data_IF_273597952434
#
_entry.id   IF_273597952434
#
_cell.length_a   1.000
_cell.length_b   1.000
_cell.length_c   1.000
_cell.angle_alpha   90.00
_cell.angle_beta   90.00
_cell.angle_gamma   90.00
#
_symmetry.space_group_name_H-M   'P 1'
#
loop_
_entity.id
_entity.type
_entity.pdbx_description
1 polymer ?
#
# COMPACT_ATOMS: atom_id res chain seq x y z
N UNK A 1 9.39 -7.99 4.60
CA UNK A 1 9.78 -6.66 4.43
C UNK A 1 9.11 -5.17 4.91
N UNK A 2 8.65 -5.17 5.70
CA UNK A 2 8.00 -3.65 5.90
C UNK A 2 9.16 -2.47 5.39
N UNK A 3 8.65 -1.58 4.32
CA UNK A 3 9.27 -0.67 3.87
C UNK A 3 9.32 0.41 4.85
N UNK A 4 10.46 0.64 4.68
CA UNK A 4 10.84 2.11 5.93
C UNK A 4 9.46 2.94 5.75
N UNK A 5 8.70 3.61 6.79
CA UNK A 5 8.01 4.58 7.05
C UNK A 5 8.35 5.73 7.03
N UNK A 6 8.68 5.98 5.33
CA UNK A 6 8.75 7.72 5.33
C UNK A 6 9.86 8.22 4.59
N UNK A 7 10.37 7.21 3.34
CA UNK A 7 11.11 7.83 2.03
C UNK A 7 10.10 8.75 0.92
N UNK A 8 11.01 9.58 0.07
CA UNK A 8 9.74 9.79 -0.85
C UNK A 8 9.13 8.90 -1.92
N UNK A 9 8.02 9.66 -1.97
CA UNK A 9 7.15 8.97 -2.52
C UNK A 9 7.60 9.21 -4.01
N UNK A 10 7.69 8.13 -5.35
CA UNK A 10 7.61 7.88 -6.21
C UNK A 10 6.43 8.93 -7.19
N UNK A 11 6.86 9.44 -8.51
CA UNK A 11 6.04 10.46 -8.90
C UNK A 11 4.63 10.24 -9.22
N UNK A 12 4.71 9.14 -9.79
CA UNK A 12 3.09 8.39 -9.81
C UNK A 12 2.40 7.95 -8.42
N UNK A 13 3.18 8.02 -7.45
CA UNK A 13 2.42 7.92 -6.19
C UNK A 13 2.11 8.72 -5.49
N UNK A 14 3.12 10.41 -5.81
CA UNK A 14 2.82 11.76 -5.28
C UNK A 14 1.72 12.09 -5.72
N UNK A 15 1.17 11.63 -7.37
CA UNK A 15 -0.25 12.19 -7.97
C UNK A 15 -1.00 11.38 -6.98
N UNK A 16 -1.16 10.47 -7.03
CA UNK A 16 -2.42 9.48 -5.91
C UNK A 16 -2.29 10.13 -4.93
N UNK A 17 -1.16 10.46 -4.10
CA UNK A 17 -1.28 10.97 -3.17
C UNK A 17 -1.77 12.43 -2.74
N UNK A 18 -1.19 13.53 -3.23
CA UNK A 18 -1.70 14.96 -3.70
C UNK A 18 -3.17 14.97 -4.04
N UNK A 19 -3.84 14.15 -4.87
CA UNK A 19 -5.23 14.00 -5.17
C UNK A 19 -5.89 13.48 -3.93
N UNK A 20 -5.88 12.65 -3.05
CA UNK A 20 -6.20 11.95 -2.14
C UNK A 20 -5.87 12.96 -0.72
N UNK A 21 -5.25 13.81 -0.76
CA UNK A 21 -5.02 14.96 0.28
C UNK A 21 -5.59 15.85 -0.13
N UNK A 22 -5.65 16.22 -1.04
CA UNK A 22 -7.03 17.50 -1.36
C UNK A 22 -8.44 16.97 -1.05
N UNK A 23 -8.51 15.72 -1.63
CA UNK A 23 -10.00 15.27 -1.15
C UNK A 23 -10.36 15.22 0.26
N UNK A 24 -9.06 14.63 1.19
CA UNK A 24 -9.39 14.94 2.78
C UNK A 24 -9.61 16.42 3.50
N UNK A 25 -8.66 17.30 2.59
CA UNK A 25 -8.95 18.59 3.01
C UNK A 25 -10.53 19.09 2.93
N UNK A 26 -10.97 18.75 1.06
CA UNK A 26 -12.10 18.89 1.21
C UNK A 26 -13.26 18.56 1.56
N UNK A 27 -13.14 17.43 2.31
CA UNK A 27 -13.74 16.89 3.19
C UNK A 27 -14.66 15.61 2.45
N UNK A 28 -13.99 15.56 1.07
CA UNK A 28 -14.62 14.81 -0.12
C UNK A 28 -13.91 13.15 0.33
N UNK A 29 -13.24 13.11 0.42
CA UNK A 29 -12.67 11.54 1.06
C UNK A 29 -13.43 10.66 1.26
N UNK A 30 -13.57 9.90 1.01
CA UNK A 30 -14.33 8.68 1.60
C UNK A 30 -13.96 7.89 3.12
N UNK A 31 -15.04 7.39 3.52
CA UNK A 31 -14.23 6.37 4.75
C UNK A 31 -13.44 5.72 4.16
N UNK A 32 -13.97 4.97 3.25
CA UNK A 32 -13.29 3.88 2.99
C UNK A 32 -12.82 3.71 1.61
N UNK A 33 -11.24 3.57 1.17
CA UNK A 33 -10.66 3.74 0.32
C UNK A 33 -10.38 2.56 -0.33
N UNK A 34 -9.70 2.18 -1.37
CA UNK A 34 -9.53 1.18 -2.22
C UNK A 34 -8.73 1.43 -3.38
N UNK A 35 -6.98 1.25 -2.70
CA UNK A 35 -5.90 1.58 -2.98
C UNK A 35 -5.71 0.53 -3.90
N UNK A 36 -5.83 0.29 -5.91
CA UNK A 36 -6.13 -0.73 -6.27
C UNK A 36 -5.29 -0.54 -7.56
N UNK A 37 -4.50 -1.34 -7.92
CA UNK A 37 -3.51 -1.59 -9.26
C UNK A 37 -2.43 -2.81 -8.79
N UNK A 38 -1.83 -3.13 -10.13
CA UNK A 38 -0.41 -3.59 -10.05
C UNK A 38 0.14 -3.85 -8.59
N UNK A 39 0.89 -4.82 -8.12
CA UNK A 39 1.96 -5.00 -7.44
C UNK A 39 2.83 -4.25 -7.38
N UNK A 40 3.98 -3.83 -6.33
CA UNK A 40 5.32 -3.31 -6.08
C UNK A 40 5.35 -1.78 -6.77
N UNK A 41 3.65 -1.32 -6.86
CA UNK A 41 3.64 0.13 -7.42
C UNK A 41 3.41 1.32 -6.41
N UNK A 42 4.10 0.51 -4.82
CA UNK A 42 3.67 1.69 -3.49
C UNK A 42 2.34 1.78 -2.74
N UNK A 43 1.37 1.58 -3.38
CA UNK A 43 0.18 1.68 -3.36
C UNK A 43 -0.09 1.36 -1.14
N UNK A 44 0.30 0.84 -0.91
CA UNK A 44 0.84 0.80 0.98
C UNK A 44 1.35 1.87 0.96
N UNK A 45 2.59 2.19 0.78
CA UNK A 45 3.50 3.76 0.71
C UNK A 45 2.54 4.81 0.73
N UNK A 46 1.87 4.87 -0.17
CA UNK A 46 0.36 6.07 -0.25
C UNK A 46 -0.50 6.00 1.08
N UNK A 47 -0.95 5.17 1.14
CA UNK A 47 -1.92 4.82 2.41
C UNK A 47 -1.57 5.23 3.77
N UNK A 48 0.02 4.70 3.57
CA UNK A 48 0.77 5.21 5.29
C UNK A 48 1.03 6.56 5.65
N UNK A 49 1.20 7.45 4.29
CA UNK A 49 1.56 8.86 3.84
C UNK A 49 0.33 9.43 3.94
N UNK A 50 -0.57 8.71 3.42
CA UNK A 50 -1.81 9.63 3.58
C UNK A 50 -2.64 9.38 4.98
N UNK A 51 -2.07 8.30 5.74
CA UNK A 51 -2.75 8.29 7.68
C UNK A 51 -1.97 8.65 8.07
N UNK A 52 -0.53 8.87 8.14
CA UNK A 52 0.19 10.30 8.71
C UNK A 52 -0.23 11.52 8.67
N UNK A 53 -0.18 11.81 7.63
CA UNK A 53 -1.01 13.25 7.13
C UNK A 53 -2.59 13.43 7.94
N UNK A 54 -3.19 11.96 7.71
CA UNK A 54 -4.89 12.82 8.55
C UNK A 54 -4.77 12.41 10.29
N UNK A 55 -3.67 11.56 11.00
CA UNK A 55 -3.76 11.29 12.18
C UNK A 55 -2.30 12.74 12.45
N UNK A 56 -1.82 13.84 11.86
CA UNK A 56 -1.35 14.78 12.45
C UNK A 56 -1.76 15.88 12.94
N UNK A 57 -1.29 15.76 14.38
CA UNK A 57 -2.04 16.81 15.06
C UNK A 57 -1.60 18.76 14.59
N UNK A 58 -0.68 18.57 14.00
CA UNK A 58 0.12 19.82 13.72
C UNK A 58 0.03 20.10 12.18
N UNK A 59 -1.14 19.56 11.15
CA UNK A 59 -0.93 19.59 9.83
C UNK A 59 -1.34 21.39 9.53
N UNK A 60 -0.22 21.57 8.15
CA UNK A 60 -1.07 23.50 7.72
C UNK A 60 -2.31 22.80 7.03
N UNK A 61 -2.52 23.50 6.47
CA UNK A 61 -3.21 23.43 5.18
C UNK A 61 -2.67 23.17 3.71
N UNK A 62 -2.85 22.69 2.90
CA UNK A 62 -2.31 22.16 1.93
C UNK A 62 -1.12 21.61 1.99
N UNK A 63 -0.52 21.12 3.20
CA UNK A 63 1.19 20.86 4.05
C UNK A 63 0.98 19.32 4.41
N UNK A 64 2.06 18.42 4.34
CA UNK A 64 2.02 17.28 4.76
C UNK A 64 2.05 16.89 6.24
N UNK A 65 1.77 16.02 6.86
CA UNK A 65 2.85 15.68 8.23
C UNK A 65 3.56 16.35 8.31
N UNK A 66 3.41 17.46 9.70
CA UNK A 66 4.48 17.93 10.19
C UNK A 66 6.02 17.55 10.77
N UNK A 67 5.65 15.46 11.19
CA UNK A 67 7.06 14.50 11.16
C UNK A 67 7.51 14.79 12.30
N UNK A 68 6.96 15.98 13.55
CA UNK A 68 7.39 16.41 14.86
C UNK A 68 6.19 16.45 15.79
N UNK A 69 5.04 16.52 15.60
CA UNK A 69 4.15 16.42 16.74
C UNK A 69 4.33 15.11 17.22
N UNK A 70 3.24 14.90 18.29
CA UNK A 70 3.04 13.30 19.62
C UNK A 70 2.58 12.36 18.42
N UNK A 71 1.33 12.68 17.81
CA UNK A 71 0.66 11.75 17.05
C UNK A 71 1.90 11.25 15.46
N UNK A 72 2.75 12.35 14.82
CA UNK A 72 3.89 11.96 13.76
C UNK A 72 5.29 10.96 14.66
N UNK A 73 5.28 11.29 15.83
CA UNK A 73 6.15 10.61 16.61
C UNK A 73 6.23 9.06 17.20
N UNK A 74 4.68 8.96 17.17
CA UNK A 74 4.24 7.80 17.45
C UNK A 74 4.02 6.93 16.53
N UNK A 75 3.42 7.62 14.84
CA UNK A 75 3.23 6.52 13.72
C UNK A 75 4.68 6.34 13.01
N UNK A 76 5.60 7.06 13.56
CA UNK A 76 6.63 6.56 12.63
C UNK A 76 7.49 5.24 14.01
N UNK A 77 7.04 5.45 15.28
CA UNK A 77 7.24 4.46 16.30
C UNK A 77 6.29 3.19 16.10
N UNK A 78 5.52 3.12 14.68
CA UNK A 78 4.47 2.43 15.06
C UNK A 78 3.26 2.16 16.21
N UNK A 79 3.43 2.81 16.92
CA UNK A 79 2.66 2.54 18.48
C UNK A 79 1.87 4.03 18.33
N UNK A 80 1.07 4.52 16.97
CA UNK A 80 0.04 5.46 17.20
C UNK A 80 -1.34 4.52 17.47
N UNK A 81 -1.76 5.23 19.06
CA UNK A 81 -3.44 4.31 19.04
C UNK A 81 -4.32 3.95 18.31
N UNK A 82 -4.38 5.37 17.24
CA UNK A 82 -5.83 5.58 16.45
C UNK A 82 -5.12 5.02 14.87
N UNK A 83 -4.13 4.10 14.92
CA UNK A 83 -3.51 3.60 13.63
C UNK A 83 -3.61 2.74 13.74
N UNK A 84 -4.17 1.30 13.02
CA UNK A 84 -4.08 0.15 12.90
C UNK A 84 -3.97 -0.51 11.34
N UNK A 85 -2.74 -1.34 11.47
CA UNK A 85 -2.61 -1.97 9.99
C UNK A 85 -2.59 -3.82 10.36
N UNK A 86 -3.32 -3.72 9.47
CA UNK A 86 -3.91 -4.98 9.41
C UNK A 86 -2.91 -6.35 7.93
N UNK A 87 -2.30 -7.08 8.37
CA UNK A 87 -1.29 -7.60 7.50
C UNK A 87 -1.07 -9.30 7.96
N UNK A 88 -0.18 -10.04 6.94
CA UNK A 88 -0.19 -11.38 6.99
C UNK A 88 0.30 -11.62 8.59
N UNK A 89 0.04 -12.96 9.24
CA UNK A 89 0.48 -13.50 10.81
C UNK A 89 1.05 -14.54 10.65
N UNK A 90 2.08 -14.74 11.16
CA UNK A 90 2.30 -16.10 11.90
C UNK A 90 1.03 -17.13 11.77
N UNK A 91 1.55 -18.37 11.17
CA UNK A 91 0.61 -19.99 11.33
C UNK A 91 1.14 -19.67 13.26
N UNK A 92 -0.13 -20.87 13.83
CA UNK A 92 -0.12 -20.95 15.20
C UNK A 92 1.25 -22.04 15.36
N UNK A 93 1.75 -22.23 14.71
CA UNK A 93 3.31 -22.84 14.70
C UNK A 93 4.31 -21.58 14.88
N UNK A 94 4.27 -20.85 14.17
CA UNK A 94 5.43 -19.54 13.77
C UNK A 94 5.78 -20.44 12.49
N UNK A 95 5.83 -21.17 12.08
CA UNK A 95 6.86 -21.80 11.03
C UNK A 95 6.22 -20.99 9.84
N UNK A 96 5.88 -20.37 9.24
CA UNK A 96 5.62 -19.57 8.26
C UNK A 96 4.37 -18.38 8.58
N UNK A 97 4.25 -17.02 7.40
CA UNK A 97 3.14 -16.80 7.93
C UNK A 97 1.95 -17.02 6.76
N UNK A 98 0.59 -17.04 7.26
CA UNK A 98 -0.56 -17.14 6.61
C UNK A 98 -0.38 -16.33 5.20
N UNK A 99 -1.11 -16.89 4.66
CA UNK A 99 -1.55 -16.68 2.80
C UNK A 99 -2.63 -15.71 2.83
N UNK A 100 -3.63 -15.95 3.94
CA UNK A 100 -5.01 -15.04 3.94
C UNK A 100 -5.05 -14.27 5.44
N UNK A 101 -5.85 -13.08 5.13
CA UNK A 101 -6.17 -12.69 5.95
C UNK A 101 -7.48 -13.22 6.74
N UNK A 102 -8.10 -13.56 8.08
CA UNK A 102 -8.59 -14.22 8.72
C UNK A 102 -9.55 -13.40 9.52
N UNK A 103 -10.69 -14.17 10.03
CA UNK A 103 -12.04 -13.16 10.45
C UNK A 103 -11.79 -12.44 11.54
N UNK A 104 -10.60 -13.76 12.43
CA UNK A 104 -10.60 -12.79 14.22
C UNK A 104 -9.55 -11.62 13.82
N UNK A 105 -8.82 -11.53 12.79
CA UNK A 105 -8.16 -9.79 12.34
C UNK A 105 -9.28 -8.99 12.79
N UNK A 106 -10.46 -9.17 11.82
CA UNK A 106 -10.99 -8.49 11.16
C UNK A 106 -11.67 -8.11 12.55
N UNK A 107 -12.75 -8.87 12.78
CA UNK A 107 -13.35 -8.53 14.52
C UNK A 107 -12.31 -8.10 15.63
N UNK A 108 -11.38 -8.32 15.26
CA UNK A 108 -10.09 -7.13 16.58
C UNK A 108 -10.05 -5.64 15.97
N UNK A 109 -10.03 -5.93 14.92
CA UNK A 109 -9.73 -4.07 13.79
C UNK A 109 -11.24 -3.56 13.96
N UNK A 110 -12.52 -4.49 14.07
CA UNK A 110 -13.70 -3.88 14.00
C UNK A 110 -14.09 -3.16 15.62
N UNK A 111 -13.87 -4.44 16.57
CA UNK A 111 -13.54 -3.52 17.90
C UNK A 111 -13.11 -2.36 17.96
N UNK A 112 -11.41 -2.13 17.57
CA UNK A 112 -10.47 -1.76 17.64
C UNK A 112 -11.02 -0.02 17.30
N UNK A 113 -11.72 -0.25 16.18
CA UNK A 113 -12.28 0.98 15.48
C UNK A 113 -13.55 1.48 16.11
N UNK A 114 -14.57 0.71 16.90
CA UNK A 114 -15.53 1.44 18.21
C UNK A 114 -15.17 2.19 18.89
N UNK A 115 -13.98 1.66 19.21
CA UNK A 115 -13.69 2.74 20.61
C UNK A 115 -13.07 4.17 19.95
N UNK A 116 -13.59 4.86 20.94
CA UNK A 116 -13.06 6.57 20.68
C UNK A 116 -11.81 6.91 20.38
N UNK A 117 -11.50 7.65 19.56
CA UNK A 117 -9.90 8.32 18.86
C UNK A 117 -9.42 8.95 20.15
N UNK A 118 -8.03 8.84 20.69
CA UNK A 118 -7.47 9.08 21.54
C UNK A 118 -6.67 10.43 21.02
N UNK A 119 -6.57 10.51 19.95
CA UNK A 119 -5.67 11.76 19.50
C UNK A 119 -6.53 12.57 18.58
N UNK A 120 -7.23 13.77 18.45
CA UNK A 120 -7.48 14.31 17.63
C UNK A 120 -9.45 13.79 16.41
N UNK A 121 -9.50 12.87 17.14
CA UNK A 121 -10.91 12.90 16.45
C UNK A 121 -10.46 11.72 15.28
N UNK A 122 -10.20 11.34 14.32
CA UNK A 122 -9.59 10.52 13.78
C UNK A 122 -8.80 9.19 13.93
N UNK A 123 -9.69 7.80 13.48
CA UNK A 123 -8.72 6.49 13.85
C UNK A 123 -8.33 5.92 11.97
N UNK A 124 -7.67 5.19 11.63
CA UNK A 124 -7.75 5.16 10.28
C UNK A 124 -6.95 3.25 10.43
N UNK A 125 -7.43 2.17 9.55
CA UNK A 125 -6.75 1.07 9.63
C UNK A 125 -6.68 0.95 8.28
N UNK A 126 -5.61 0.21 7.85
CA UNK A 126 -5.19 -0.29 6.78
C UNK A 126 -5.06 -1.85 6.75
N UNK A 127 -5.98 -2.33 5.82
CA UNK A 127 -5.44 -3.76 5.08
C UNK A 127 -4.95 -3.83 3.81
N UNK A 128 -3.75 -4.66 4.36
CA UNK A 128 -2.27 -4.57 3.26
C UNK A 128 -2.01 -6.15 3.16
N UNK A 129 -2.10 -6.90 2.49
CA UNK A 129 -3.16 -6.72 1.06
C UNK A 129 -4.45 -7.56 0.99
N UNK A 130 -5.46 -6.36 0.96
CA UNK A 130 -6.79 -6.64 1.42
C UNK A 130 -7.39 -8.08 0.49
N UNK A 131 -6.30 -7.83 -0.64
CA UNK A 131 -7.38 -9.24 -1.95
C UNK A 131 -6.69 -10.78 -1.44
N UNK A 132 -6.08 -11.16 -0.04
CA UNK A 132 -6.34 -11.78 1.00
C UNK A 132 -7.68 -12.28 1.89
N UNK A 133 -8.06 -11.73 2.02
CA UNK A 133 -9.30 -12.07 3.27
C UNK A 133 -9.90 -12.80 2.52
N UNK A 134 -10.07 -13.80 3.49
CA UNK A 134 -11.02 -14.67 3.03
C UNK A 134 -12.16 -14.82 3.06
N UNK A 135 -13.26 -15.02 2.53
CA UNK A 135 -15.10 -14.81 2.54
C UNK A 135 -15.42 -14.75 3.90
N UNK A 136 -15.16 -15.32 5.07
CA UNK A 136 -15.67 -14.63 6.25
C UNK A 136 -14.56 -14.01 6.99
N UNK A 137 -14.07 -13.27 6.65
CA UNK A 137 -13.29 -12.03 7.26
C UNK A 137 -14.09 -10.75 6.00
N UNK A 138 -13.77 -11.26 5.03
CA UNK A 138 -14.54 -10.37 4.30
C UNK A 138 -16.16 -9.64 4.70
N UNK A 139 -16.71 -10.68 4.74
CA UNK A 139 -18.17 -10.51 5.30
C UNK A 139 -17.99 -9.54 6.60
N UNK A 140 -17.12 -9.73 7.34
CA UNK A 140 -16.93 -9.60 9.01
C UNK A 140 -16.87 -7.94 8.60
N UNK A 141 -16.12 -7.38 7.28
CA UNK A 141 -15.75 -6.17 6.97
C UNK A 141 -17.55 -5.38 6.83
N UNK A 142 -17.99 -5.94 6.56
CA UNK A 142 -19.51 -4.96 5.58
C UNK A 142 -19.85 -4.04 6.84
N UNK A 143 -20.71 -4.84 7.74
CA UNK A 143 -20.72 -3.32 8.53
C UNK A 143 -20.22 -2.47 8.78
N UNK A 144 -18.87 -2.98 8.96
CA UNK A 144 -17.82 -1.36 9.40
C UNK A 144 -17.97 -0.61 8.15
N UNK A 145 -17.80 -0.93 6.90
CA UNK A 145 -18.26 -0.22 5.51
C UNK A 145 -19.63 0.54 5.64
N UNK A 146 -20.56 -0.27 5.91
CA UNK A 146 -22.20 0.16 5.53
C UNK A 146 -22.26 1.28 6.98
N UNK A 147 -21.78 0.86 7.87
CA UNK A 147 -21.99 2.00 8.84
C UNK A 147 -21.13 2.46 9.56
N UNK A 148 -20.14 3.55 9.09
CA UNK A 148 -19.23 4.41 9.65
C UNK A 148 -19.23 4.99 10.70
N UNK A 149 -18.90 4.65 12.04
CA UNK A 149 -18.49 6.33 12.90
C UNK A 149 -17.86 6.88 12.17
N UNK A 150 -18.24 8.85 12.59
CA UNK A 150 -18.01 9.76 12.21
C UNK A 150 -16.11 9.87 12.81
N UNK A 151 -15.04 10.19 11.93
CA UNK A 151 -13.91 10.03 11.85
C UNK A 151 -13.16 8.49 11.95
N UNK A 152 -13.81 7.71 11.22
CA UNK A 152 -13.14 6.22 11.10
C UNK A 152 -12.72 6.04 9.64
N UNK A 153 -11.71 5.43 9.39
CA UNK A 153 -11.14 5.11 7.69
C UNK A 153 -10.73 4.11 8.07
N UNK A 154 -11.41 3.41 6.53
CA UNK A 154 -10.95 1.92 6.67
C UNK A 154 -10.51 1.82 5.14
N UNK A 155 -9.45 1.85 4.80
CA UNK A 155 -8.11 1.60 3.96
C UNK A 155 -7.75 0.05 3.49
N UNK A 156 -8.20 0.04 2.35
CA UNK A 156 -7.90 -1.50 1.08
C UNK A 156 -7.16 -1.44 0.71
N UNK A 157 -5.69 -2.15 0.53
CA UNK A 157 -4.90 -2.32 -0.53
C UNK A 157 -4.76 -3.11 -1.32
N UNK A 158 -5.12 -3.53 -2.46
CA UNK A 158 -5.09 -4.76 -2.92
C UNK A 158 -4.25 -4.58 -4.83
N UNK A 159 -3.88 -5.65 -4.68
CA UNK A 159 -3.23 -5.89 -6.38
C UNK A 159 -4.05 -6.31 -7.30
N UNK A 160 -5.56 -7.45 -6.53
CA UNK A 160 -6.37 -8.10 -7.80
C UNK A 160 -7.52 -7.87 -7.17
N UNK A 161 -8.02 -6.92 -7.36
CA UNK A 161 -9.06 -6.31 -6.66
C UNK A 161 -10.76 -6.88 -7.27
N UNK A 162 -10.27 -7.76 -8.02
CA UNK A 162 -11.15 -8.78 -8.28
C UNK A 162 -11.44 -9.79 -7.61
N UNK A 163 -10.76 -10.03 -7.11
CA UNK A 163 -10.67 -11.10 -5.79
C UNK A 163 -11.73 -10.66 -4.50
N UNK A 164 -11.64 -9.38 -3.97
CA UNK A 164 -12.56 -9.27 -3.10
C UNK A 164 -13.82 -8.75 -3.83
N UNK A 165 -15.15 -9.25 -3.14
CA UNK A 165 -16.42 -9.32 -2.92
C UNK A 165 -17.24 -7.83 -3.48
N UNK A 166 -17.70 -8.36 -4.29
CA UNK A 166 -18.52 -7.02 -5.28
C UNK A 166 -19.11 -5.98 -4.05
N UNK A 167 -19.84 -6.65 -2.97
CA UNK A 167 -20.20 -5.89 -1.89
C UNK A 167 -19.59 -4.82 -1.25
N UNK A 168 -17.98 -5.14 -1.17
CA UNK A 168 -17.06 -4.43 -0.15
C UNK A 168 -16.20 -3.59 -1.74
N UNK A 169 -16.56 -3.86 -2.87
CA UNK A 169 -15.64 -2.56 -4.08
C UNK A 169 -16.63 -2.04 -4.34
N UNK A 170 -17.98 -1.93 -3.98
CA UNK A 170 -18.94 -1.11 -3.97
C UNK A 170 -19.02 0.13 -2.95
N UNK A 171 -18.72 -0.10 -1.99
CA UNK A 171 -18.63 0.72 -0.57
C UNK A 171 -17.37 1.34 -0.81
N UNK A 172 -16.22 1.27 -1.58
CA UNK A 172 -15.07 1.98 -1.64
C UNK A 172 -14.97 2.57 -2.70
N UNK A 173 -14.37 4.07 -1.88
CA UNK A 173 -13.84 5.00 -3.34
C UNK A 173 -12.21 4.03 -3.66
N UNK A 174 -12.22 4.50 -5.49
CA UNK A 174 -11.00 3.65 -5.72
C UNK A 174 -9.82 4.38 -6.19
N UNK A 175 -8.92 4.48 -5.56
CA UNK A 175 -8.08 5.16 -5.79
C UNK A 175 -6.94 4.19 -6.80
N UNK A 176 -6.49 4.56 -8.31
CA UNK A 176 -5.89 3.50 -8.80
C UNK A 176 -4.37 4.06 -9.20
N UNK A 177 -3.88 2.73 -8.95
CA UNK A 177 -2.37 2.79 -9.55
C UNK A 177 -2.02 2.30 -10.84
N UNK A 178 -2.07 3.08 -11.81
CA UNK A 178 -1.50 2.31 -13.30
C UNK A 178 0.48 2.46 -13.37
N UNK A 179 0.78 1.97 -14.09
CA UNK A 179 1.90 1.66 -14.47
C UNK A 179 2.73 3.01 -14.84
N UNK A 180 3.67 4.18 -14.55
CA UNK A 180 4.32 5.20 -15.09
C UNK A 180 4.58 4.82 -16.55
N UNK A 181 3.98 6.33 -16.99
CA UNK A 181 5.55 6.19 -18.60
C UNK A 181 6.76 5.71 -18.58
N UNK A 182 7.11 4.63 -19.59
CA UNK A 182 8.60 4.22 -19.41
C UNK A 182 9.31 5.38 -19.16
N UNK A 183 9.45 6.42 -19.75
CA UNK A 183 10.44 7.76 -19.29
C UNK A 183 10.42 8.15 -17.75
N UNK A 184 8.89 8.19 -16.93
CA UNK A 184 9.19 8.55 -15.64
C UNK A 184 9.72 7.09 -14.95
N UNK A 185 9.31 6.30 -15.37
CA UNK A 185 9.96 4.98 -14.52
C UNK A 185 11.24 4.44 -15.21
N UNK A 186 12.07 4.64 -15.83
CA UNK A 186 13.72 5.10 -16.24
C UNK A 186 14.39 6.18 -15.44
N UNK A 187 14.11 7.13 -15.05
CA UNK A 187 14.36 8.61 -13.85
C UNK A 187 14.30 8.48 -12.78
N UNK A 188 13.36 7.27 -12.36
CA UNK A 188 12.66 7.14 -11.06
C UNK A 188 13.80 5.87 -10.62
N UNK A 189 14.38 5.00 -11.60
CA UNK A 189 15.20 3.67 -11.24
C UNK A 189 16.59 4.62 -11.19
N UNK A 190 16.75 5.34 -11.76
CA UNK A 190 18.37 6.26 -12.16
C UNK A 190 18.46 6.44 -10.56
N UNK A 191 17.11 7.81 -10.13
CA UNK A 191 17.80 8.24 -8.71
C UNK A 191 17.22 7.32 -8.20
N UNK A 192 17.18 5.73 -8.01
CA UNK A 192 17.77 5.08 -6.63
C UNK A 192 18.60 4.64 -6.52
N UNK A 193 20.00 5.49 -7.97
CA UNK A 193 21.36 5.13 -7.67
C UNK A 193 21.62 3.30 -9.02
N UNK A 194 20.61 3.34 -9.27
CA UNK A 194 21.17 2.12 -10.87
C UNK A 194 21.37 2.84 -12.17
N UNK A 195 22.42 2.14 -12.70
CA UNK A 195 22.83 2.90 -14.14
C UNK A 195 21.88 2.64 -14.92
N UNK A 196 22.19 3.65 -16.21
CA UNK A 196 20.90 4.05 -17.55
C UNK A 196 20.20 2.29 -17.53
N UNK A 197 21.71 2.20 -18.34
CA UNK A 197 21.44 0.91 -19.32
C UNK A 197 20.99 -0.19 -18.41
N UNK A 198 21.35 -0.55 -17.26
CA UNK A 198 21.13 -1.34 -16.50
C UNK A 198 19.80 -1.77 -15.92
N UNK A 199 19.28 0.04 -15.64
CA UNK A 199 17.79 0.21 -15.41
C UNK A 199 16.92 -0.02 -16.52
N UNK A 200 17.32 0.35 -17.76
CA UNK A 200 16.78 0.38 -19.16
C UNK A 200 16.03 -1.18 -19.50
N UNK A 201 17.50 -1.69 -18.95
CA UNK A 201 17.31 -3.49 -19.54
C UNK A 201 16.66 -4.26 -18.43
N UNK A 202 15.99 -3.88 -16.96
CA UNK A 202 15.50 -4.55 -15.97
C UNK A 202 14.10 -3.98 -16.27
N UNK A 203 13.69 -2.69 -17.00
CA UNK A 203 12.52 -2.00 -16.79
C UNK A 203 12.42 -2.46 -18.01
N UNK A 204 12.53 -2.90 -19.56
CA UNK A 204 11.93 -3.62 -20.46
C UNK A 204 11.75 -5.27 -20.06
N UNK A 205 12.13 -6.09 -19.16
CA UNK A 205 12.27 -7.08 -18.91
C UNK A 205 10.95 -7.30 -17.73
N UNK A 206 10.61 -6.31 -16.96
CA UNK A 206 9.67 -5.92 -16.19
C UNK A 206 8.67 -5.47 -16.89
N UNK A 207 8.55 -5.50 -18.25
CA UNK A 207 7.45 -4.61 -19.03
C UNK A 207 7.21 -3.64 -18.79
N UNK A 208 7.85 -2.86 -18.19
CA UNK A 208 7.12 -1.35 -18.25
C UNK A 208 7.45 -1.20 -16.28
N UNK A 209 7.04 -2.34 -15.33
CA UNK A 209 7.08 -2.21 -13.84
C UNK A 209 8.26 -1.68 -13.13
N UNK A 210 7.71 -0.68 -13.18
CA UNK A 210 9.59 -0.34 -12.28
C UNK A 210 9.56 -0.80 -10.85
N UNK A 211 8.45 -0.99 -9.80
CA UNK A 211 8.42 -1.87 -8.74
C UNK A 211 9.28 -3.32 -8.91
N UNK A 212 8.70 -3.84 -9.93
CA UNK A 212 9.66 -5.31 -10.37
C UNK A 212 10.71 -5.03 -11.27
N UNK A 213 11.23 -3.97 -11.35
CA UNK A 213 12.47 -3.58 -12.50
C UNK A 213 13.53 -3.68 -10.82
N UNK A 214 12.81 -2.63 -10.31
CA UNK A 214 14.29 -2.36 -8.31
C UNK A 214 14.38 -3.70 -7.93
N UNK A 215 12.96 -4.69 -7.72
CA UNK A 215 12.82 -5.62 -7.28
C UNK A 215 14.45 -6.57 -7.71
N UNK A 216 13.84 -6.64 -8.90
CA UNK A 216 15.19 -7.47 -10.07
C UNK A 216 16.28 -7.19 -9.89
N UNK A 217 16.86 -5.60 -9.80
CA UNK A 217 18.07 -5.03 -9.60
C UNK A 217 18.48 -5.03 -8.49
N UNK A 218 17.81 -5.24 -7.15
CA UNK A 218 18.45 -5.30 -6.03
C UNK A 218 19.10 -7.13 -5.53
N UNK A 219 18.17 -7.94 -6.27
CA UNK A 219 18.11 -9.49 -5.66
C UNK A 219 18.50 -10.23 -6.24
N UNK A 220 19.58 -9.59 -7.58
CA UNK A 220 20.27 -10.38 -8.58
C UNK A 220 19.21 -11.42 -9.34
N UNK A 221 17.72 -11.02 -9.52
CA UNK A 221 16.99 -11.70 -10.69
C UNK A 221 16.71 -11.35 -11.25
N UNK A 222 17.50 -10.49 -12.20
CA UNK A 222 18.31 -9.51 -13.63
C UNK A 222 19.16 -10.66 -14.25
N UNK A 223 20.03 -10.87 -13.36
CA UNK A 223 21.59 -11.94 -14.08
C UNK A 223 20.73 -13.29 -13.93
N UNK A 224 19.92 -13.73 -13.25
CA UNK A 224 19.42 -14.90 -13.24
C UNK A 224 18.73 -15.37 -14.74
N UNK A 225 18.13 -14.07 -15.09
CA UNK A 225 17.16 -14.08 -16.08
C UNK A 225 17.69 -14.59 -17.79
N UNK A 226 19.07 -13.54 -17.22
CA UNK A 226 19.96 -13.03 -18.70
C UNK A 226 20.24 -14.61 -18.68
N UNK A 227 20.95 -15.51 -17.38
CA UNK A 227 21.78 -16.49 -17.72
C UNK A 227 20.36 -17.25 -18.54
N UNK A 228 19.13 -17.73 -17.64
CA UNK A 228 18.21 -18.64 -18.60
C UNK A 228 17.81 -18.30 -20.00
N UNK A 229 17.61 -17.35 -20.11
CA UNK A 229 17.79 -16.57 -21.58
C UNK A 229 18.36 -17.02 -22.74
N UNK A 230 19.79 -17.08 -22.18
CA UNK A 230 21.05 -17.56 -23.20
C UNK A 230 20.85 -19.09 -23.65
N UNK A 231 20.50 -19.68 -22.06
CA UNK A 231 20.95 -21.45 -21.87
C UNK A 231 19.69 -21.52 -22.91
N UNK A 232 18.45 -21.30 -22.95
CA UNK A 232 17.36 -21.53 -23.91
C UNK A 232 17.79 -20.98 -25.29
N UNK A 233 18.29 -19.56 -25.82
CA UNK A 233 18.39 -19.43 -26.84
C UNK A 233 19.79 -20.17 -27.25
N UNK A 234 20.57 -20.94 -26.57
CA UNK A 234 21.87 -22.28 -26.92
C UNK A 234 21.13 -23.20 -27.31
N UNK A 235 20.02 -23.46 -26.69
CA UNK A 235 18.92 -25.00 -27.01
C UNK A 235 18.51 -24.92 -28.54
N UNK A 236 18.30 -23.80 -28.20
CA UNK A 236 17.18 -23.67 -29.99
C UNK A 236 17.95 -23.46 -30.65
N UNK A 237 19.47 -23.55 -31.21
CA UNK A 237 20.32 -23.27 -31.76
C UNK A 237 20.95 -24.76 -32.13
N UNK A 238 21.07 -26.12 -31.17
CA UNK A 238 21.52 -26.98 -31.54
C UNK A 238 20.56 -27.99 -32.13
#
# INVERSE_FOLDING_TARGET
MSAAIGGPLAPWQQRIYTQAAAALESGRLGHALLFRGPERLGKGAVARALARRLLCESRTPGGDACGRCRGCQLFAAGSHPDYHEVSFIPVKDGSRLRTELIVDQMRELSGQLALTPQYGGAQVAIIDPADALNSAAANALLKTLEEPQPGRYLWLVAAEPARLPATIRSRCQNLEFRLPPQTEALAWLRAQGHDERTAAEALVAARGHPGLAAAWLSDGSLALRRDVVADLAALDRG
#
